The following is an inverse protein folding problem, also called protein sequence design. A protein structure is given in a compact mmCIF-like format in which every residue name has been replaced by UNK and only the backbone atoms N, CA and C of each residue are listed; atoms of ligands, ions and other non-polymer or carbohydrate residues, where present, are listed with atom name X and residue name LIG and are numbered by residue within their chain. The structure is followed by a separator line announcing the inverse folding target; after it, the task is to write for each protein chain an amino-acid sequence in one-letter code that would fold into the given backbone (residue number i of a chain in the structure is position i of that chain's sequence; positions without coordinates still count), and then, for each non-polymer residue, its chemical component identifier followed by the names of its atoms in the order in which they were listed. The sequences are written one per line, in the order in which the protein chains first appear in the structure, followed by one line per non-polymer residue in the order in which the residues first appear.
data_IF_208851783590
#
_entry.id   IF_208851783590
#
_cell.length_a   1.000
_cell.length_b   1.000
_cell.length_c   1.000
_cell.angle_alpha   90.00
_cell.angle_beta   90.00
_cell.angle_gamma   90.00
#
_symmetry.space_group_name_H-M   'P 1'
#
loop_
_entity.id
_entity.type
_entity.pdbx_description
1 polymer ?
#
# COMPACT_ATOMS: atom_id res chain seq x y z
N UNK A 1 -17.43 -5.77 -6.20
CA UNK A 1 -17.28 -4.99 -5.49
C UNK A 1 -17.44 -3.70 -5.47
N UNK A 2 -16.21 -2.51 -5.81
CA UNK A 2 -16.33 -1.19 -6.08
C UNK A 2 -17.08 -0.86 -6.75
N UNK A 3 -18.41 -1.30 -7.76
CA UNK A 3 -19.18 -1.03 -8.44
C UNK A 3 -20.28 -0.89 -7.16
N UNK A 4 -20.77 -1.96 -6.44
CA UNK A 4 -21.88 -1.86 -5.37
C UNK A 4 -21.25 -0.57 -4.54
N UNK A 5 -20.01 0.00 -4.36
CA UNK A 5 -19.61 1.17 -3.56
C UNK A 5 -20.14 2.49 -3.80
N UNK A 6 -19.55 2.54 -5.76
CA UNK A 6 -19.81 3.34 -6.06
C UNK A 6 -21.15 4.20 -6.84
N UNK A 7 -22.19 2.87 -6.01
CA UNK A 7 -23.47 3.32 -6.65
C UNK A 7 -23.89 3.92 -5.08
N UNK A 8 -22.95 3.71 -3.51
CA UNK A 8 -23.72 4.28 -2.45
C UNK A 8 -23.80 6.25 -2.55
N UNK A 9 -24.90 6.59 -1.85
CA UNK A 9 -24.84 7.60 -1.62
C UNK A 9 -24.06 8.38 -0.58
N UNK A 10 -23.95 7.95 0.02
CA UNK A 10 -23.16 8.01 1.50
C UNK A 10 -21.53 7.78 1.22
N UNK A 11 -20.58 8.74 1.43
CA UNK A 11 -19.16 8.59 1.30
C UNK A 11 -18.75 7.33 1.94
N UNK A 12 -17.87 6.27 1.24
CA UNK A 12 -17.49 5.15 1.39
C UNK A 12 -15.88 5.87 0.87
N UNK A 13 -15.06 4.70 1.52
CA UNK A 13 -13.46 4.40 1.28
C UNK A 13 -13.15 2.78 1.38
N UNK A 14 -12.30 2.46 0.55
CA UNK A 14 -12.09 1.03 0.05
C UNK A 14 -10.62 1.00 0.67
N UNK A 15 -10.37 0.61 1.47
CA UNK A 15 -8.81 -0.30 1.40
C UNK A 15 -8.85 -1.53 1.33
N UNK A 16 -8.03 -2.01 -0.16
CA UNK A 16 -8.39 -3.51 -0.09
C UNK A 16 -6.63 -3.91 -0.17
N UNK A 17 -6.27 -4.81 0.24
CA UNK A 17 -4.63 -5.45 0.64
C UNK A 17 -4.77 -6.57 0.39
N UNK A 18 -3.51 -7.17 -0.08
CA UNK A 18 -2.84 -8.79 -0.39
C UNK A 18 -2.26 -8.42 1.22
N UNK A 19 -2.68 -10.00 2.23
CA UNK A 19 -2.04 -9.89 3.61
C UNK A 19 -0.49 -10.83 3.41
N UNK A 20 -0.22 -11.60 2.34
CA UNK A 20 0.98 -11.75 1.49
C UNK A 20 0.84 -12.53 0.13
N UNK A 21 2.32 -12.92 -0.15
CA UNK A 21 2.14 -13.12 -1.84
C UNK A 21 1.15 -14.82 -1.77
N UNK A 22 0.49 -14.97 -2.73
CA UNK A 22 0.54 -17.14 -2.64
C UNK A 22 2.07 -17.20 -3.07
N UNK A 23 1.92 -18.94 -2.54
CA UNK A 23 3.19 -19.45 -2.66
C UNK A 23 4.06 -19.34 -3.84
N UNK A 24 5.11 -18.87 -3.97
CA UNK A 24 5.82 -18.49 -5.44
C UNK A 24 7.19 -19.36 -5.13
N UNK A 25 6.99 -19.97 -5.48
CA UNK A 25 8.27 -21.38 -5.25
C UNK A 25 9.73 -20.28 -5.86
N UNK A 26 11.22 -21.15 -5.35
CA UNK A 26 11.96 -19.70 -5.93
C UNK A 26 12.68 -20.30 -7.34
N UNK A 27 12.38 -21.42 -7.76
CA UNK A 27 12.30 -22.05 -8.93
C UNK A 27 12.02 -21.26 -10.02
N UNK A 28 10.33 -20.68 -10.20
CA UNK A 28 9.77 -20.28 -10.66
C UNK A 28 10.77 -18.44 -10.63
N UNK A 29 10.23 -17.93 -9.34
CA UNK A 29 11.37 -16.63 -9.23
C UNK A 29 12.58 -16.40 -9.96
N UNK A 30 13.76 -17.36 -9.73
CA UNK A 30 14.78 -17.61 -10.48
C UNK A 30 14.30 -17.26 -12.01
N UNK A 31 13.45 -18.35 -12.38
CA UNK A 31 13.59 -18.25 -13.89
C UNK A 31 13.08 -17.18 -14.28
N UNK A 32 12.53 -16.58 -13.98
CA UNK A 32 11.56 -15.28 -14.04
C UNK A 32 12.19 -14.06 -14.43
N UNK A 33 13.27 -13.69 -13.07
CA UNK A 33 13.96 -13.19 -12.56
C UNK A 33 15.29 -12.82 -12.63
N UNK A 34 16.08 -13.43 -14.01
CA UNK A 34 17.00 -13.85 -14.14
C UNK A 34 18.59 -12.22 -13.95
N UNK A 35 19.27 -12.63 -12.93
CA UNK A 35 20.27 -11.78 -13.40
C UNK A 35 19.95 -10.73 -11.51
N UNK A 36 19.40 -10.96 -11.16
CA UNK A 36 18.97 -10.74 -10.02
C UNK A 36 19.83 -11.42 -8.54
N UNK A 37 20.03 -10.48 -7.35
CA UNK A 37 20.56 -11.39 -6.20
C UNK A 37 19.15 -11.82 -5.64
N UNK A 38 20.17 -13.21 -4.69
CA UNK A 38 19.05 -13.82 -3.98
C UNK A 38 18.52 -12.74 -3.04
N UNK A 39 19.16 -11.61 -2.05
CA UNK A 39 18.63 -11.03 -1.10
C UNK A 39 17.38 -10.16 -2.41
N UNK A 40 17.23 -9.58 -3.34
CA UNK A 40 16.08 -9.06 -4.08
C UNK A 40 14.89 -10.34 -4.30
N UNK A 41 15.42 -11.69 -4.49
CA UNK A 41 14.21 -12.69 -4.59
C UNK A 41 13.83 -12.76 -3.61
N UNK A 42 14.54 -13.16 -2.13
CA UNK A 42 13.65 -13.17 -1.14
C UNK A 42 13.09 -11.92 -0.56
N UNK A 43 13.07 -10.87 -1.17
CA UNK A 43 12.07 -9.80 -0.23
C UNK A 43 11.17 -10.07 -1.01
N UNK A 44 11.37 -10.25 -2.65
CA UNK A 44 10.15 -10.33 -3.57
C UNK A 44 8.66 -11.20 -3.26
N UNK A 45 8.67 -12.01 -1.99
CA UNK A 45 7.60 -13.10 -1.48
C UNK A 45 6.98 -12.00 -0.06
N UNK A 46 7.82 -10.78 -0.29
CA UNK A 46 6.76 -10.15 1.07
C UNK A 46 6.28 -8.76 0.18
N UNK A 47 6.27 -8.75 -1.15
CA UNK A 47 5.70 -8.07 -1.94
C UNK A 47 3.96 -7.96 -1.93
N UNK A 48 3.22 -7.25 -1.61
CA UNK A 48 1.73 -7.48 -2.22
C UNK A 48 1.43 -6.06 -2.00
N UNK A 49 0.14 -5.94 -2.72
CA UNK A 49 -0.95 -4.78 -4.12
C UNK A 49 -1.50 -4.73 -2.73
N UNK A 50 -1.82 -2.90 -2.73
CA UNK A 50 -3.72 -2.98 -1.90
C UNK A 50 -3.56 -1.61 -2.98
N UNK A 51 -4.94 -0.96 -2.74
CA UNK A 51 -5.78 0.02 -3.45
C UNK A 51 -6.72 1.04 -1.92
N UNK A 52 -6.25 1.62 -2.07
CA UNK A 52 -6.82 3.32 -1.46
C UNK A 52 -7.69 3.47 -2.31
N UNK A 53 -9.49 3.66 -2.43
CA UNK A 53 -10.43 4.07 -3.25
C UNK A 53 -11.35 4.68 -2.58
N UNK A 54 -12.09 5.71 -2.90
CA UNK A 54 -13.12 6.62 -2.38
C UNK A 54 -14.41 6.44 -3.40
N UNK A 55 -15.44 6.60 -3.05
CA UNK A 55 -16.64 6.95 -3.80
C UNK A 55 -17.37 8.32 -4.42
N UNK A 56 -16.30 9.68 -3.88
CA UNK A 56 -16.82 11.01 -3.42
C UNK A 56 -15.44 11.47 -3.83
N UNK A 57 -15.06 12.87 -4.47
CA UNK A 57 -14.72 13.52 -4.54
C UNK A 57 -13.40 14.32 -3.64
N UNK A 58 -12.43 14.47 -3.67
CA UNK A 58 -11.11 14.77 -2.60
C UNK A 58 -11.21 16.17 -3.06
N UNK A 59 -11.38 16.86 -3.98
CA UNK A 59 -11.07 17.90 -4.38
C UNK A 59 -10.14 18.42 -5.26
N UNK A 60 -10.24 19.64 -6.02
CA UNK A 60 -9.35 20.08 -7.43
C UNK A 60 -7.76 19.91 -7.17
N UNK A 61 -7.13 19.03 -6.34
CA UNK A 61 -6.00 19.01 -5.71
C UNK A 61 -5.26 17.30 -5.91
N UNK A 62 -5.89 16.51 -5.82
CA UNK A 62 -5.86 15.57 -5.96
C UNK A 62 -5.59 14.28 -7.12
N UNK A 63 -5.28 15.22 -8.58
CA UNK A 63 -5.40 14.37 -9.46
C UNK A 63 -3.95 13.96 -9.80
N UNK A 64 -3.09 13.97 -8.75
CA UNK A 64 -2.09 13.37 -8.88
C UNK A 64 -2.09 11.85 -8.39
N UNK A 65 -2.72 11.15 -8.97
CA UNK A 65 -2.60 9.97 -9.09
C UNK A 65 -1.59 9.55 -8.48
N UNK A 66 -0.97 9.12 -7.64
CA UNK A 66 0.73 8.74 -7.01
C UNK A 66 0.37 7.07 -7.63
N UNK A 67 0.25 6.53 -8.60
CA UNK A 67 0.42 4.72 -8.68
C UNK A 67 1.83 5.00 -8.12
N UNK A 68 2.21 3.48 -8.14
CA UNK A 68 3.30 2.79 -7.47
C UNK A 68 4.04 3.53 -6.11
N UNK A 69 2.86 3.73 -5.09
CA UNK A 69 3.56 4.28 -3.61
C UNK A 69 4.14 3.09 -2.54
N UNK A 70 5.09 2.55 -2.60
CA UNK A 70 5.59 1.19 -1.44
C UNK A 70 5.35 2.06 -0.34
N UNK A 71 4.83 0.77 0.78
CA UNK A 71 4.48 1.10 2.00
C UNK A 71 4.61 -0.57 2.74
N UNK A 72 4.35 -0.48 3.81
CA UNK A 72 4.14 -1.50 4.89
C UNK A 72 2.90 -1.27 5.24
N UNK A 73 2.15 -2.96 6.04
CA UNK A 73 0.68 -2.57 6.36
C UNK A 73 0.85 -2.01 7.44
N UNK A 74 1.76 -1.72 8.76
CA UNK A 74 1.63 -0.70 9.58
C UNK A 74 1.52 1.04 9.32
N UNK A 75 1.37 0.93 7.94
CA UNK A 75 1.52 2.17 7.68
C UNK A 75 0.24 2.50 7.11
N UNK A 76 -1.01 1.46 6.69
CA UNK A 76 -2.16 1.89 5.77
C UNK A 76 -3.03 2.95 6.19
N UNK A 77 -3.19 2.59 7.48
CA UNK A 77 -4.00 3.50 8.35
C UNK A 77 -3.93 4.85 8.52
N UNK A 78 -2.80 5.17 8.79
CA UNK A 78 -2.28 6.67 8.75
C UNK A 78 -2.14 7.23 7.32
N UNK A 79 -1.75 6.39 6.51
CA UNK A 79 -2.11 6.70 5.08
C UNK A 79 -3.26 7.06 4.78
N UNK A 80 -4.32 6.44 4.88
CA UNK A 80 -5.90 6.74 4.40
C UNK A 80 -5.91 7.51 4.97
N UNK A 81 -6.12 8.13 6.28
CA UNK A 81 -6.71 8.86 7.43
C UNK A 81 -6.04 10.34 6.90
N UNK A 82 -4.78 10.05 6.13
CA UNK A 82 -4.20 11.03 5.85
C UNK A 82 -4.60 11.85 4.62
N UNK A 83 -4.65 10.99 3.66
CA UNK A 83 -5.61 11.32 1.96
C UNK A 83 -6.77 11.54 1.85
N UNK A 84 -8.01 10.93 3.64
CA UNK A 84 -9.38 11.44 3.05
C UNK A 84 -8.85 12.77 3.76
N UNK A 85 -8.32 13.61 4.50
CA UNK A 85 -8.14 14.81 5.39
C UNK A 85 -8.68 14.52 6.86
N UNK A 86 -8.66 13.38 6.87
CA UNK A 86 -9.44 12.99 8.48
C UNK A 86 -8.42 13.26 9.75
N UNK A 87 -8.90 13.86 10.85
CA UNK A 87 -7.85 14.05 11.68
C UNK A 87 -6.70 13.56 12.24
N UNK A 88 -5.92 13.54 12.61
CA UNK A 88 -4.35 12.25 12.84
C UNK A 88 -4.24 12.47 14.20
N UNK A 89 -4.09 11.61 14.95
CA UNK A 89 -3.38 11.38 16.62
C UNK A 89 -1.83 11.54 16.26
N UNK A 90 -1.70 11.93 17.25
CA UNK A 90 0.03 11.97 17.40
C UNK A 90 0.80 10.88 16.86
N UNK A 91 -0.02 10.02 17.53
CA UNK A 91 0.84 8.45 16.81
C UNK A 91 1.09 8.15 15.33
N UNK A 92 0.10 8.44 15.08
CA UNK A 92 -0.69 8.33 13.37
C UNK A 92 0.80 9.41 12.60
N UNK A 93 0.66 10.49 12.99
CA UNK A 93 1.62 11.46 12.76
C UNK A 93 2.33 11.47 12.78
N UNK A 94 3.42 10.75 13.64
CA UNK A 94 4.69 9.68 13.78
C UNK A 94 4.78 8.24 12.83
N UNK A 95 4.14 7.80 12.37
CA UNK A 95 3.53 6.90 11.32
C UNK A 95 4.07 7.25 9.93
N UNK A 96 3.32 8.40 10.12
CA UNK A 96 3.91 8.78 8.78
C UNK A 96 5.05 9.73 8.47
N UNK A 97 5.54 10.62 9.34
CA UNK A 97 7.11 11.12 9.58
C UNK A 97 8.25 9.93 9.42
N UNK A 98 7.67 8.37 10.49
CA UNK A 98 8.81 7.82 10.09
C UNK A 98 9.15 6.79 8.72
N UNK A 99 7.73 6.82 8.18
CA UNK A 99 7.49 6.11 6.43
C UNK A 99 7.95 7.21 5.57
N UNK A 100 8.27 8.18 6.10
CA UNK A 100 9.18 9.32 5.35
C UNK A 100 10.23 9.08 4.86
N UNK A 101 10.86 8.28 5.81
CA UNK A 101 12.41 7.94 5.99
C UNK A 101 12.22 6.17 6.09
N UNK A 102 11.78 5.71 6.17
CA UNK A 102 11.26 3.98 5.93
C UNK A 102 10.74 4.06 5.34
N UNK A 103 10.31 4.09 4.19
CA UNK A 103 8.70 3.95 3.25
C UNK A 103 8.41 2.37 3.36
N UNK A 104 8.97 1.27 3.59
CA UNK A 104 8.31 0.11 3.87
C UNK A 104 9.66 -0.88 4.63
N UNK A 105 9.25 -1.69 5.25
CA UNK A 105 9.90 -2.97 5.94
C UNK A 105 9.79 -4.47 5.56
N UNK A 106 10.74 -5.29 5.27
CA UNK A 106 10.17 -6.55 5.69
C UNK A 106 11.37 -7.23 6.06
N UNK A 107 11.59 -9.06 6.44
CA UNK A 107 12.35 -9.36 7.05
C UNK A 107 13.91 -9.54 6.85
N UNK A 108 14.14 -8.40 5.29
CA UNK A 108 15.10 -8.67 4.58
C UNK A 108 15.66 -7.45 4.71
N UNK A 109 15.33 -5.87 4.89
CA UNK A 109 15.44 -4.55 4.54
C UNK A 109 14.38 -3.60 4.82
N UNK A 110 15.12 -2.47 5.47
CA UNK A 110 14.69 -1.20 5.73
C UNK A 110 14.81 0.12 4.65
#
# INVERSE_FOLDING_TARGET
MVEKLRALKTPAVLVFFGDHQPNFSSVYNDAFYQGESDIIHNQRIYHSSYVIWENYPLGASDTSSNHNITTSPNFLAAKLLWHIRAPLTEYQQAQLAIRSKIPALNAFVC
#
